data_IF_944291810113
#
_entry.id   IF_944291810113
#
_cell.length_a   1.000
_cell.length_b   1.000
_cell.length_c   1.000
_cell.angle_alpha   90.00
_cell.angle_beta   90.00
_cell.angle_gamma   90.00
#
_symmetry.space_group_name_H-M   'P 1'
#
loop_
_entity.id
_entity.type
_entity.pdbx_description
1 polymer ?
#
# COMPACT_ATOMS: atom_id res chain seq x y z
N UNK A 1 10.62 -3.71 10.69
CA UNK A 1 9.23 -3.93 10.64
C UNK A 1 9.03 -2.62 10.38
N UNK A 2 8.04 -2.21 8.92
CA UNK A 2 7.64 -0.83 8.80
C UNK A 2 6.51 -0.19 9.87
N UNK A 3 6.41 -0.78 10.99
CA UNK A 3 5.66 -0.18 11.69
C UNK A 3 5.47 1.53 11.97
N UNK A 4 6.50 2.32 11.65
CA UNK A 4 6.84 3.51 11.95
C UNK A 4 5.57 4.17 10.55
N UNK A 5 6.19 3.47 9.51
CA UNK A 5 5.40 3.94 7.97
C UNK A 5 4.12 3.76 8.03
N UNK A 6 2.97 3.35 9.14
CA UNK A 6 1.61 3.36 9.12
C UNK A 6 1.17 4.82 9.52
N UNK A 7 1.95 5.38 9.34
CA UNK A 7 1.81 7.01 8.93
C UNK A 7 0.38 7.50 8.40
N UNK A 8 -0.29 6.36 7.63
CA UNK A 8 -1.43 6.21 7.14
C UNK A 8 -2.48 6.02 7.83
N UNK A 9 -1.38 6.10 9.56
CA UNK A 9 -3.14 5.76 10.24
C UNK A 9 -4.36 6.15 9.78
N UNK A 10 -5.06 6.91 8.83
CA UNK A 10 -6.20 7.56 8.63
C UNK A 10 -6.66 6.74 7.64
N UNK A 11 -6.12 6.25 6.74
CA UNK A 11 -5.90 5.44 5.75
C UNK A 11 -7.26 4.11 5.71
N UNK A 12 -8.38 3.91 4.81
CA UNK A 12 -9.09 3.13 4.79
C UNK A 12 -8.55 1.71 4.07
N UNK A 13 -9.21 -0.03 4.35
CA UNK A 13 -8.49 -0.91 3.57
C UNK A 13 -9.42 -0.24 2.20
N UNK A 14 -8.68 -1.00 1.05
CA UNK A 14 -9.32 -0.88 0.14
C UNK A 14 -10.37 -1.76 -0.39
N UNK A 15 -10.56 -3.09 0.44
CA UNK A 15 -10.84 -4.19 0.07
C UNK A 15 -11.81 -4.95 1.76
N UNK A 16 -13.04 -4.98 1.79
CA UNK A 16 -14.26 -5.43 2.47
C UNK A 16 -13.63 -6.18 3.48
N UNK A 17 -14.00 -6.31 4.69
CA UNK A 17 -13.97 -7.29 5.60
C UNK A 17 -13.47 -8.92 5.54
N UNK A 18 -14.71 -9.49 4.81
CA UNK A 18 -14.69 -10.74 3.77
C UNK A 18 -13.38 -11.20 3.48
N UNK A 19 -12.88 -10.33 2.70
CA UNK A 19 -11.35 -10.40 1.81
C UNK A 19 -10.15 -10.46 2.51
N UNK A 20 -10.38 -10.23 4.05
CA UNK A 20 -9.07 -10.47 5.30
C UNK A 20 -8.94 -11.76 5.62
N UNK A 21 -8.12 -11.70 6.40
CA UNK A 21 -7.37 -12.70 7.03
C UNK A 21 -8.34 -13.79 8.01
N UNK A 22 -8.94 -14.76 8.00
CA UNK A 22 -9.37 -15.35 9.07
C UNK A 22 -8.83 -15.38 10.46
N UNK A 23 -7.77 -14.97 10.51
CA UNK A 23 -7.51 -14.94 12.10
C UNK A 23 -7.57 -13.05 12.58
N UNK A 24 -7.82 -12.77 11.33
CA UNK A 24 -8.30 -10.79 11.50
C UNK A 24 -9.65 -10.83 11.38
N UNK A 25 -10.50 -11.92 10.72
CA UNK A 25 -12.14 -11.88 10.83
C UNK A 25 -12.33 -12.03 12.49
N UNK A 26 -11.63 -13.37 13.10
CA UNK A 26 -11.83 -13.87 14.41
C UNK A 26 -11.78 -12.31 15.37
N UNK A 27 -10.31 -11.99 15.03
CA UNK A 27 -9.96 -10.77 16.07
C UNK A 27 -10.73 -9.82 15.78
N UNK A 28 -11.44 -9.11 15.10
CA UNK A 28 -12.38 -8.24 14.69
C UNK A 28 -13.68 -8.70 15.50
N UNK A 29 -14.13 -9.99 15.28
CA UNK A 29 -15.46 -10.07 16.50
C UNK A 29 -15.00 -10.47 17.65
N UNK A 30 -14.44 -10.25 18.14
CA UNK A 30 -14.00 -10.42 19.57
C UNK A 30 -14.06 -8.58 20.04
N UNK A 31 -15.31 -8.42 21.50
CA UNK A 31 -16.20 -7.35 21.97
C UNK A 31 -14.44 -6.21 22.49
N UNK A 32 -13.62 -7.28 23.08
CA UNK A 32 -13.31 -6.32 23.60
C UNK A 32 -12.03 -5.62 22.93
N UNK A 33 -11.36 -6.51 21.58
CA UNK A 33 -11.01 -5.67 20.52
C UNK A 33 -11.96 -4.35 19.92
N UNK A 34 -12.72 -4.37 19.95
CA UNK A 34 -14.18 -3.67 19.18
C UNK A 34 -14.02 -2.60 20.24
N UNK A 35 -14.00 -2.74 21.63
CA UNK A 35 -14.17 -1.50 22.64
C UNK A 35 -12.57 -0.86 22.88
N UNK A 36 -11.46 -1.22 22.73
CA UNK A 36 -10.55 -0.82 22.41
C UNK A 36 -10.91 -0.02 21.05
N UNK A 37 -11.13 -0.40 19.98
CA UNK A 37 -11.15 0.65 19.18
C UNK A 37 -11.79 1.76 19.33
N UNK A 38 -12.76 1.47 19.62
CA UNK A 38 -13.92 2.79 19.81
C UNK A 38 -13.48 3.49 20.97
N UNK A 39 -12.44 3.21 21.98
CA UNK A 39 -12.31 3.99 22.84
C UNK A 39 -10.92 5.06 22.49
N UNK A 40 -10.15 3.75 21.56
CA UNK A 40 -8.96 4.92 20.66
C UNK A 40 -9.50 5.86 19.96
N UNK A 41 -10.53 5.68 18.94
CA UNK A 41 -11.19 6.97 18.30
C UNK A 41 -11.77 7.66 18.91
N UNK A 42 -12.66 7.47 20.19
CA UNK A 42 -12.88 8.36 20.59
C UNK A 42 -12.06 9.39 21.34
N UNK A 43 -11.17 9.07 21.53
CA UNK A 43 -10.11 9.64 22.62
C UNK A 43 -9.35 10.62 21.23
N UNK A 44 -9.30 9.94 20.01
CA UNK A 44 -8.55 10.67 18.57
C UNK A 44 -9.36 11.75 18.54
N UNK A 45 -8.03 12.99 18.15
CA UNK A 45 -8.62 14.13 17.39
C UNK A 45 -8.92 14.00 16.31
N UNK A 46 -9.16 12.99 15.42
CA UNK A 46 -8.97 12.90 14.20
C UNK A 46 -10.66 13.14 13.97
N UNK A 47 -11.71 14.13 13.62
CA UNK A 47 -12.83 14.04 13.59
C UNK A 47 -13.08 13.17 12.18
N UNK A 48 -12.52 12.78 10.89
CA UNK A 48 -13.10 11.53 10.31
C UNK A 48 -12.92 10.05 11.16
N UNK A 49 -12.24 9.85 11.59
CA UNK A 49 -12.53 8.84 12.63
C UNK A 49 -14.05 8.95 13.24
N UNK A 50 -14.02 9.68 14.30
CA UNK A 50 -14.83 10.05 14.90
C UNK A 50 -16.33 9.75 13.85
N UNK A 51 -16.55 11.11 12.80
CA UNK A 51 -17.57 10.48 11.90
C UNK A 51 -17.56 8.79 11.75
N UNK A 52 -16.69 8.52 10.94
CA UNK A 52 -16.52 6.61 10.40
C UNK A 52 -17.05 6.09 11.85
N UNK A 53 -16.73 6.34 12.60
CA UNK A 53 -17.46 5.81 13.85
C UNK A 53 -19.02 5.60 14.63
N UNK A 54 -19.03 6.92 14.44
CA UNK A 54 -21.13 7.11 14.21
C UNK A 54 -21.69 6.17 13.45
N UNK A 55 -21.38 6.32 12.11
CA UNK A 55 -21.59 5.59 10.80
C UNK A 55 -21.65 4.36 11.21
N UNK A 56 -20.86 3.61 11.75
CA UNK A 56 -20.26 2.30 11.57
C UNK A 56 -20.57 1.36 12.96
N UNK A 57 -20.68 2.50 14.26
CA UNK A 57 -20.61 1.73 15.37
C UNK A 57 -21.48 0.16 15.67
N UNK A 58 -23.07 0.93 15.29
CA UNK A 58 -24.08 -0.02 15.40
C UNK A 58 -23.47 -1.45 14.62
N UNK A 59 -23.14 -1.20 13.46
CA UNK A 59 -22.06 -2.44 12.95
C UNK A 59 -21.06 -3.25 13.77
N UNK A 60 -20.40 -2.46 14.46
CA UNK A 60 -19.53 -2.98 14.79
C UNK A 60 -19.87 -3.53 16.34
N UNK A 61 -20.45 -3.06 16.68
CA UNK A 61 -21.20 -3.65 18.13
C UNK A 61 -22.12 -5.27 17.52
N UNK A 62 -22.35 -5.40 16.54
CA UNK A 62 -23.08 -6.58 16.18
C UNK A 62 -22.34 -7.97 16.16
N UNK A 63 -23.23 -8.99 17.04
CA UNK A 63 -22.42 -10.34 17.38
C UNK A 63 -21.50 -10.61 16.59
N UNK A 64 -21.67 -10.29 15.08
CA UNK A 64 -20.98 -10.69 14.00
C UNK A 64 -20.64 -9.36 13.07
N UNK A 65 -19.24 -8.32 13.22
CA UNK A 65 -19.14 -7.68 12.30
C UNK A 65 -19.07 -7.84 10.52
N UNK A 66 -20.07 -7.20 10.28
CA UNK A 66 -20.37 -7.40 8.30
C UNK A 66 -19.51 -7.09 7.97
N UNK A 67 -19.17 -7.89 6.77
CA UNK A 67 -17.92 -8.44 5.56
C UNK A 67 -17.98 -6.97 4.78
N UNK A 68 -19.29 -6.52 4.48
CA UNK A 68 -18.72 -5.07 3.55
C UNK A 68 -18.42 -3.85 4.78
N UNK A 69 -18.15 -4.10 5.41
CA UNK A 69 -17.61 -3.04 6.56
C UNK A 69 -16.37 -2.49 5.71
N UNK A 70 -15.88 -1.18 5.36
CA UNK A 70 -14.74 -0.81 5.42
C UNK A 70 -13.97 -0.39 6.58
N UNK A 71 -12.83 -1.16 7.16
CA UNK A 71 -12.51 -0.41 8.22
C UNK A 71 -10.81 0.75 7.94
N UNK A 72 -10.90 1.69 8.68
CA UNK A 72 -9.77 1.92 9.18
C UNK A 72 -8.08 1.25 9.06
N UNK A 73 -7.50 1.91 8.60
CA UNK A 73 -5.97 1.00 8.55
C UNK A 73 -5.64 0.97 9.90
N UNK A 74 -6.02 1.87 10.89
CA UNK A 74 -5.77 1.94 12.40
C UNK A 74 -6.12 0.71 12.80
N UNK A 75 -7.32 0.26 12.78
CA UNK A 75 -7.89 -0.88 13.14
C UNK A 75 -6.91 -2.46 12.68
N UNK A 76 -6.03 -2.32 11.61
CA UNK A 76 -5.17 -3.55 11.04
C UNK A 76 -4.33 -3.62 12.05
N UNK A 77 -3.84 -2.21 12.52
CA UNK A 77 -2.50 -1.94 13.28
C UNK A 77 -2.44 -2.92 15.15
N UNK A 78 -3.92 -2.59 15.38
CA UNK A 78 -3.96 -2.83 16.84
C UNK A 78 -4.30 -4.46 16.46
N UNK A 79 -4.26 -5.21 15.72
CA UNK A 79 -4.44 -6.53 15.39
C UNK A 79 -2.85 -6.83 15.05
N UNK A 80 -2.21 -6.17 14.30
CA UNK A 80 -0.73 -6.67 14.10
C UNK A 80 -0.09 -6.58 15.42
N UNK A 81 -0.47 -5.30 16.20
CA UNK A 81 0.20 -5.57 17.75
C UNK A 81 0.06 -6.72 18.87
N UNK A 82 -1.30 -6.57 18.62
CA UNK A 82 -1.76 -7.89 19.57
C UNK A 82 -1.31 -9.80 19.05
N UNK A 83 -1.28 -9.78 17.56
CA UNK A 83 -0.85 -10.96 17.47
C UNK A 83 1.08 -10.89 17.16
N UNK A 84 1.24 -9.94 17.22
CA UNK A 84 3.18 -9.50 17.56
C UNK A 84 3.02 -10.06 19.01
N UNK A 85 2.30 -9.23 20.01
CA UNK A 85 2.69 -9.54 21.88
C UNK A 85 2.17 -11.14 21.80
N UNK A 86 1.18 -12.14 20.90
CA UNK A 86 0.80 -12.92 20.93
C UNK A 86 1.85 -14.46 21.02
N UNK A 87 2.38 -14.01 19.70
CA UNK A 87 3.63 -14.67 19.29
C UNK A 87 4.72 -14.66 20.35
N UNK A 88 5.20 -13.51 20.55
CA UNK A 88 6.39 -13.24 21.75
C UNK A 88 5.88 -13.69 22.59
N UNK A 89 4.58 -14.00 23.50
CA UNK A 89 4.17 -14.72 24.43
C UNK A 89 4.76 -15.87 24.65
N UNK A 90 4.22 -16.51 23.36
CA UNK A 90 4.31 -18.10 22.97
C UNK A 90 6.15 -18.60 22.57
N UNK A 91 7.04 -17.20 22.41
CA UNK A 91 8.16 -17.88 21.86
C UNK A 91 9.00 -17.18 22.60
N UNK A 92 8.74 -16.57 23.98
CA UNK A 92 9.37 -16.87 25.46
C UNK A 92 9.01 -17.83 25.91
N UNK A 93 8.11 -18.55 26.23
CA UNK A 93 8.29 -19.76 26.65
C UNK A 93 9.14 -20.79 26.48
N UNK A 94 9.69 -20.72 24.83
CA UNK A 94 10.99 -21.38 24.30
C UNK A 94 12.03 -20.79 24.06
N UNK A 95 12.65 -20.28 25.14
CA UNK A 95 13.52 -19.23 25.35
C UNK A 95 14.27 -18.96 24.26
N UNK A 96 13.28 -18.19 23.53
CA UNK A 96 14.02 -17.84 21.98
C UNK A 96 14.04 -15.77 22.66
N UNK A 97 15.08 -15.44 22.09
CA UNK A 97 16.05 -14.41 22.44
C UNK A 97 14.87 -13.43 20.99
N UNK A 98 14.34 -12.23 21.16
CA UNK A 98 13.91 -11.36 20.49
C UNK A 98 14.51 -9.95 20.43
N UNK A 99 14.74 -9.36 19.51
CA UNK A 99 15.73 -8.21 20.16
C UNK A 99 14.90 -7.01 18.74
N UNK A 100 14.45 -5.94 19.07
CA UNK A 100 13.82 -4.92 18.04
C UNK A 100 14.99 -3.59 18.01
N UNK A 101 15.40 -3.24 16.66
CA UNK A 101 16.56 -2.04 16.39
C UNK A 101 15.81 -1.13 15.63
N UNK A 102 16.05 0.04 16.12
CA UNK A 102 15.28 1.01 15.18
C UNK A 102 16.74 2.02 14.58
N UNK A 103 16.42 2.05 12.85
CA UNK A 103 17.69 2.79 12.29
C UNK A 103 17.85 2.50 11.11
N UNK A 104 18.69 2.82 9.92
CA UNK A 104 18.91 2.79 8.96
C UNK A 104 19.90 1.58 8.82
N UNK A 105 19.65 0.41 7.54
CA UNK A 105 20.45 -0.53 7.27
C UNK A 105 21.49 0.06 6.12
N UNK A 106 22.75 0.24 6.36
CA UNK A 106 23.39 0.51 5.73
C UNK A 106 23.95 -0.68 4.10
N UNK A 107 25.29 -0.36 4.04
CA UNK A 107 25.90 -1.91 2.80
C UNK A 107 25.99 -2.71 3.49
N UNK A 108 25.58 -3.88 2.86
CA UNK A 108 25.40 -5.54 3.22
C UNK A 108 26.88 -6.29 2.90
N UNK A 109 27.56 -7.04 3.51
CA UNK A 109 28.70 -8.01 3.20
C UNK A 109 28.50 -9.48 3.10
N UNK A 110 28.43 -10.03 2.33
CA UNK A 110 27.67 -11.78 1.87
C UNK A 110 29.35 -12.15 2.12
N UNK A 111 29.19 -12.83 3.22
CA UNK A 111 30.09 -14.23 3.33
C UNK A 111 29.88 -14.95 3.75
N UNK A 112 30.17 -16.48 3.36
CA UNK A 112 29.85 -18.01 2.97
C UNK A 112 28.59 -18.33 4.04
N UNK A 113 28.82 -17.78 5.31
CA UNK A 113 27.94 -18.24 6.64
C UNK A 113 27.50 -17.28 6.95
N UNK A 114 27.16 -16.21 6.75
CA UNK A 114 26.61 -14.93 7.08
C UNK A 114 26.68 -13.68 6.67
N UNK A 115 26.28 -12.75 7.22
CA UNK A 115 25.72 -11.48 6.30
C UNK A 115 26.22 -10.70 7.33
N UNK A 116 26.70 -9.82 6.83
CA UNK A 116 27.35 -8.72 7.74
C UNK A 116 26.94 -7.25 7.51
N UNK A 117 25.82 -6.80 8.20
CA UNK A 117 24.82 -5.70 7.93
C UNK A 117 25.29 -4.38 8.58
N UNK A 118 26.12 -3.54 7.91
CA UNK A 118 26.55 -2.20 8.38
C UNK A 118 25.43 -1.10 8.42
N UNK A 119 25.43 -0.67 9.57
CA UNK A 119 24.16 0.44 9.88
C UNK A 119 24.29 1.73 10.39
N UNK A 120 23.56 2.48 9.84
CA UNK A 120 23.93 3.88 10.01
C UNK A 120 22.24 4.14 11.23
N UNK A 121 22.81 4.99 12.45
CA UNK A 121 22.13 5.64 13.72
C UNK A 121 21.01 4.35 13.84
N UNK A 122 21.76 3.15 14.49
CA UNK A 122 21.10 1.89 14.51
C UNK A 122 21.54 2.27 16.05
N UNK A 123 19.68 1.81 16.98
CA UNK A 123 19.64 1.85 18.33
C UNK A 123 19.14 0.61 18.74
N UNK A 124 19.26 -0.42 19.26
CA UNK A 124 18.48 -1.22 20.22
C UNK A 124 17.64 -1.00 20.86
N UNK A 125 16.02 -0.91 20.61
CA UNK A 125 15.29 0.21 21.16
C UNK A 125 15.13 -0.95 22.47
N UNK A 126 14.64 -2.27 22.33
CA UNK A 126 13.95 -3.51 23.03
C UNK A 126 14.94 -4.48 23.17
N UNK A 127 15.19 -5.17 24.41
CA UNK A 127 15.10 -6.78 24.67
C UNK A 127 13.72 -6.90 25.46
N UNK A 128 13.26 -7.68 24.74
CA UNK A 128 12.20 -8.37 25.64
C UNK A 128 12.74 -9.74 26.88
N UNK A 129 13.14 -9.71 27.79
CA UNK A 129 13.15 -10.20 28.87
C UNK A 129 12.11 -10.56 29.41
N UNK A 130 11.91 -11.80 29.58
CA UNK A 130 10.56 -12.34 30.62
C UNK A 130 11.10 -12.85 32.19
N UNK A 131 10.44 -12.52 33.17
CA UNK A 131 10.43 -12.57 34.51
C UNK A 131 8.56 -13.09 34.70
N UNK A 132 8.65 -14.65 35.19
CA UNK A 132 6.96 -14.31 35.93
C UNK A 132 6.40 -14.07 34.95
N UNK A 133 5.80 -14.20 33.47
CA UNK A 133 4.52 -14.14 32.79
C UNK A 133 4.57 -12.99 32.69
N UNK A 134 5.44 -12.06 33.07
CA UNK A 134 5.65 -10.50 32.59
C UNK A 134 6.25 -10.38 31.33
N UNK A 135 6.27 -9.80 30.37
CA UNK A 135 6.83 -8.61 29.22
C UNK A 135 7.33 -7.59 29.70
N UNK A 136 9.02 -7.83 30.07
CA UNK A 136 9.77 -6.84 30.09
C UNK A 136 10.36 -5.89 28.97
N UNK A 137 9.75 -4.35 28.72
CA UNK A 137 10.34 -4.11 27.73
C UNK A 137 11.59 -2.81 28.31
N UNK A 138 12.84 -3.47 27.94
CA UNK A 138 14.03 -2.66 28.75
C UNK A 138 14.16 -1.65 27.89
N UNK A 139 14.31 -0.44 27.57
CA UNK A 139 14.76 0.44 26.68
C UNK A 139 16.42 0.53 26.86
N UNK A 140 16.60 0.10 25.65
CA UNK A 140 18.49 0.66 25.62
C UNK A 140 18.95 1.24 24.88
N UNK A 141 19.13 2.46 24.47
CA UNK A 141 19.87 3.03 23.57
C UNK A 141 21.55 2.86 23.51
N UNK A 142 21.50 1.60 23.00
CA UNK A 142 22.95 1.14 22.34
C UNK A 142 23.16 1.40 21.10
N UNK A 143 23.81 2.27 20.24
CA UNK A 143 24.90 2.25 19.27
C UNK A 143 24.84 1.38 18.28
N UNK A 144 24.90 0.74 17.57
CA UNK A 144 25.12 -0.82 16.89
C UNK A 144 25.91 -0.32 15.87
N UNK A 145 27.11 -0.42 15.46
CA UNK A 145 27.85 -0.62 13.91
C UNK A 145 27.32 -1.52 13.15
N UNK A 146 27.31 -2.86 13.62
CA UNK A 146 27.42 -4.13 12.47
C UNK A 146 26.12 -4.81 12.91
N UNK A 147 25.61 -5.28 12.31
CA UNK A 147 24.49 -6.42 12.20
C UNK A 147 25.39 -8.38 11.47
N UNK A 148 25.16 -8.98 12.67
CA UNK A 148 25.58 -10.01 11.94
C UNK A 148 24.12 -10.88 11.86
N UNK A 149 23.85 -11.67 11.39
CA UNK A 149 22.50 -12.92 10.52
C UNK A 149 22.91 -13.88 9.70
N UNK A 150 22.67 -15.12 10.26
CA UNK A 150 22.91 -16.35 9.00
C UNK A 150 21.96 -16.24 7.91
N UNK A 151 20.52 -15.87 8.51
CA UNK A 151 19.00 -15.58 7.32
C UNK A 151 18.47 -13.84 7.56
N UNK A 152 18.17 -13.62 6.16
CA UNK A 152 17.91 -12.37 6.05
C UNK A 152 16.32 -12.28 5.94
N UNK A 153 15.33 -11.31 6.14
CA UNK A 153 14.08 -11.22 5.79
C UNK A 153 13.70 -9.74 4.94
N UNK A 154 13.67 -9.64 3.99
CA UNK A 154 13.80 -8.14 3.13
C UNK A 154 12.42 -7.91 2.93
N UNK A 155 12.02 -7.05 3.47
CA UNK A 155 10.08 -7.12 4.31
C UNK A 155 10.09 -5.00 3.89
N UNK A 156 11.00 -4.26 3.07
CA UNK A 156 11.07 -3.07 3.06
C UNK A 156 10.10 -2.52 2.57
N UNK A 157 9.30 -3.25 1.76
CA UNK A 157 8.20 -2.28 1.56
C UNK A 157 8.11 -1.74 0.10
N UNK A 158 7.40 -0.62 -0.38
CA UNK A 158 7.17 -0.15 -1.65
C UNK A 158 8.61 1.03 -2.22
N UNK A 159 9.42 0.53 -3.39
CA UNK A 159 10.01 1.57 -3.23
C UNK A 159 10.06 3.24 -3.25
N UNK A 160 10.77 4.14 -3.32
CA UNK A 160 10.61 5.57 -3.08
C UNK A 160 9.70 6.11 -4.56
N UNK A 161 8.87 7.22 -4.66
CA UNK A 161 8.71 7.43 -5.68
C UNK A 161 9.92 8.17 -7.00
N UNK A 162 9.72 8.49 -8.06
CA UNK A 162 11.05 8.58 -9.07
C UNK A 162 11.08 10.49 -8.38
N UNK A 163 12.42 10.80 -8.46
CA UNK A 163 12.78 12.05 -7.81
C UNK A 163 12.51 12.98 -9.29
N UNK A 164 11.54 13.76 -9.34
CA UNK A 164 12.08 15.17 -10.19
C UNK A 164 13.17 16.00 -10.27
N UNK A 165 13.74 16.12 -11.38
CA UNK A 165 14.85 16.98 -11.36
C UNK A 165 14.65 18.37 -10.54
N UNK A 166 15.32 18.56 -9.29
CA UNK A 166 14.94 19.96 -8.77
C UNK A 166 16.28 20.53 -9.13
N UNK A 167 16.10 21.87 -10.00
CA UNK A 167 17.13 22.96 -10.10
C UNK A 167 17.59 23.92 -8.90
N UNK A 168 16.70 23.96 -8.22
CA UNK A 168 17.63 24.86 -7.09
C UNK A 168 18.16 24.06 -5.73
N UNK A 169 18.92 24.14 -5.24
CA UNK A 169 19.49 23.52 -4.02
C UNK A 169 18.52 23.54 -2.78
N UNK A 170 18.30 24.66 -2.64
CA UNK A 170 16.68 24.93 -1.36
C UNK A 170 15.82 24.72 -1.96
N UNK A 171 15.59 23.46 -2.02
CA UNK A 171 14.23 22.61 -1.38
C UNK A 171 13.29 23.39 -0.69
N UNK A 172 12.56 24.12 -1.21
CA UNK A 172 11.48 24.34 -0.26
C UNK A 172 10.83 23.36 0.58
N UNK A 173 10.35 23.81 1.81
CA UNK A 173 9.60 22.85 2.71
C UNK A 173 8.68 22.17 2.31
N UNK A 174 7.80 22.89 1.16
CA UNK A 174 6.49 22.83 0.75
C UNK A 174 6.74 21.54 -0.34
N UNK A 175 7.50 20.85 -0.89
CA UNK A 175 7.79 19.76 -1.52
C UNK A 175 7.35 18.93 -1.03
N UNK A 176 6.88 18.03 -1.08
CA UNK A 176 6.88 16.53 -0.66
C UNK A 176 6.97 15.43 -1.86
N UNK A 177 8.00 15.02 -2.01
CA UNK A 177 8.94 13.87 -2.72
C UNK A 177 8.55 12.78 -2.51
N UNK A 178 8.80 12.34 -1.28
CA UNK A 178 8.05 10.92 -0.79
C UNK A 178 6.62 10.90 0.15
N UNK A 179 5.62 10.95 -0.76
CA UNK A 179 4.20 11.03 0.22
C UNK A 179 4.84 10.18 1.63
N UNK A 180 4.97 9.01 0.99
CA UNK A 180 4.52 8.52 2.64
C UNK A 180 5.79 8.42 3.47
N UNK A 181 6.49 8.51 3.05
CA UNK A 181 7.76 8.57 4.00
C UNK A 181 7.98 9.82 4.71
N UNK A 182 7.01 11.04 4.34
CA UNK A 182 7.34 12.39 4.55
C UNK A 182 6.04 12.21 5.61
N UNK A 183 5.40 11.51 6.38
CA UNK A 183 4.12 11.67 7.06
C UNK A 183 2.53 11.75 6.43
N UNK A 184 2.85 11.48 4.88
CA UNK A 184 1.78 11.60 4.23
C UNK A 184 0.70 12.65 4.12
N UNK A 185 -0.55 12.31 4.34
CA UNK A 185 -1.88 12.78 4.62
C UNK A 185 -1.38 14.01 5.91
N UNK A 186 -1.01 13.30 6.81
CA UNK A 186 -0.88 14.32 7.96
C UNK A 186 -0.36 15.76 7.46
N UNK A 187 1.07 15.43 7.26
CA UNK A 187 2.20 16.37 6.88
C UNK A 187 1.89 17.07 5.88
N UNK A 188 0.79 17.00 5.10
CA UNK A 188 0.28 17.90 4.29
C UNK A 188 -0.76 19.16 4.39
N UNK A 189 -1.72 18.33 5.45
CA UNK A 189 -2.84 19.03 6.54
C UNK A 189 -1.87 20.07 7.01
N UNK A 190 -0.84 19.24 7.69
CA UNK A 190 0.06 20.89 8.67
C UNK A 190 0.72 21.85 7.92
N UNK A 191 0.84 21.55 6.87
CA UNK A 191 1.43 22.57 5.90
C UNK A 191 0.48 23.58 5.60
N UNK A 192 -0.80 23.34 4.82
CA UNK A 192 -2.10 23.74 4.77
C UNK A 192 -2.42 24.47 6.18
N UNK A 193 -2.30 24.35 7.20
CA UNK A 193 -2.90 25.12 7.99
C UNK A 193 -1.56 26.48 8.50
N UNK A 194 -0.70 26.38 8.13
CA UNK A 194 0.48 26.93 8.20
C UNK A 194 0.12 28.36 7.38
N UNK A 195 -0.37 28.17 6.71
CA UNK A 195 -1.30 29.45 5.82
C UNK A 195 -2.33 30.09 7.09
N UNK A 196 -1.90 31.24 7.35
CA UNK A 196 -2.58 31.69 8.51
C UNK A 196 -4.43 32.32 8.20
N UNK A 197 -3.81 32.91 6.69
CA UNK A 197 -5.12 33.51 6.23
C UNK A 197 -5.71 32.40 5.36
N UNK A 198 -6.86 31.90 5.84
CA UNK A 198 -7.83 30.97 5.20
C UNK A 198 -8.18 31.70 3.80
N UNK A 199 -8.79 32.50 3.47
CA UNK A 199 -9.15 33.54 2.19
C UNK A 199 -8.43 33.26 1.12
N UNK A 200 -6.89 33.00 1.62
CA UNK A 200 -5.59 33.43 0.53
C UNK A 200 -5.62 32.19 0.09
N UNK A 201 -6.05 32.11 -1.06
CA UNK A 201 -5.45 31.49 -2.25
C UNK A 201 -4.39 30.17 -2.36
N UNK A 202 -4.98 28.84 -2.32
CA UNK A 202 -3.77 28.12 -1.62
C UNK A 202 -3.60 26.88 -2.95
N UNK A 203 -2.73 26.75 -3.48
CA UNK A 203 -2.89 25.98 -5.05
C UNK A 203 -1.93 24.61 -4.48
N UNK A 204 -2.31 23.51 -4.97
CA UNK A 204 -2.03 22.62 -4.27
C UNK A 204 -1.25 21.57 -5.45
N UNK A 205 -0.64 20.89 -6.04
CA UNK A 205 -0.13 20.43 -7.20
C UNK A 205 0.43 18.83 -6.61
N UNK A 206 -0.45 17.89 -7.37
CA UNK A 206 -0.04 16.37 -7.29
C UNK A 206 0.46 16.05 -8.31
N UNK A 207 1.89 15.22 -7.97
CA UNK A 207 2.54 15.15 -9.68
C UNK A 207 2.21 13.12 -9.54
N UNK A 208 1.12 12.79 -10.01
CA UNK A 208 0.46 11.45 -10.58
C UNK A 208 -0.96 11.78 -9.80
N UNK A 209 -1.46 10.34 -10.58
CA UNK A 209 -2.58 10.10 -10.26
C UNK A 209 -2.96 8.98 -9.26
N UNK A 210 -2.47 8.28 -8.27
CA UNK A 210 -2.68 6.99 -8.08
C UNK A 210 -3.13 7.00 -6.37
N UNK A 211 -3.16 5.70 -5.79
CA UNK A 211 -3.74 5.70 -4.58
C UNK A 211 -3.19 6.58 -3.45
N UNK A 212 -2.29 7.51 -3.48
CA UNK A 212 -1.98 8.31 -2.70
C UNK A 212 -2.45 9.97 -2.46
N UNK A 213 -2.98 9.62 -3.67
CA UNK A 213 -4.04 11.33 -4.22
C UNK A 213 -5.44 10.82 -3.69
N UNK A 214 -6.43 10.34 -3.69
CA UNK A 214 -6.93 9.58 -3.20
C UNK A 214 -7.38 9.09 -2.02
N UNK A 215 -6.43 8.95 -1.03
CA UNK A 215 -6.24 9.22 0.11
C UNK A 215 -6.27 10.50 0.98
N UNK A 216 -5.94 11.20 0.31
CA UNK A 216 -5.65 12.95 0.24
C UNK A 216 -7.55 13.56 0.05
N UNK A 217 -7.91 12.98 -0.93
CA UNK A 217 -9.12 13.23 -1.15
C UNK A 217 -10.18 13.73 -0.25
N UNK A 218 -10.46 12.99 0.76
CA UNK A 218 -11.44 13.19 1.79
C UNK A 218 -11.08 14.21 2.62
N UNK A 219 -9.95 14.71 2.76
CA UNK A 219 -9.35 15.02 3.78
C UNK A 219 -9.20 16.93 3.70
N UNK A 220 -8.86 16.98 2.25
CA UNK A 220 -8.94 18.01 1.56
C UNK A 220 -10.55 18.69 1.02
N UNK A 221 -11.43 17.42 1.24
CA UNK A 221 -12.69 17.66 0.88
C UNK A 221 -13.35 18.44 2.72
N UNK A 222 -12.56 17.77 3.68
CA UNK A 222 -12.95 18.50 5.10
C UNK A 222 -12.31 19.92 5.24
N UNK A 223 -11.23 20.05 4.94
CA UNK A 223 -10.41 21.21 5.07
C UNK A 223 -10.92 22.19 4.12
N UNK A 224 -11.72 22.22 3.12
CA UNK A 224 -12.22 22.88 1.98
C UNK A 224 -13.50 23.25 2.06
N UNK A 225 -14.41 22.50 2.73
CA UNK A 225 -15.63 22.77 2.87
C UNK A 225 -16.37 23.04 4.47
N UNK A 226 -15.73 22.19 5.24
CA UNK A 226 -15.43 22.43 6.62
C UNK A 226 -14.48 23.04 7.48
N UNK A 227 -13.39 23.45 6.92
CA UNK A 227 -12.59 24.39 7.69
C UNK A 227 -12.91 25.77 6.93
N UNK A 228 -12.86 25.80 5.89
CA UNK A 228 -13.22 26.85 4.52
C UNK A 228 -11.70 27.53 4.70
N UNK A 229 -10.75 26.58 4.19
CA UNK A 229 -9.91 26.95 3.66
C UNK A 229 -10.00 27.03 2.18
N UNK A 230 -9.66 28.16 1.47
CA UNK A 230 -9.61 28.32 -0.15
C UNK A 230 -8.53 27.62 -0.52
N UNK A 231 -8.75 26.26 -1.08
CA UNK A 231 -7.43 25.47 -1.21
C UNK A 231 -7.92 24.99 -2.86
N UNK A 232 -7.02 25.43 -4.32
CA UNK A 232 -7.45 24.61 -5.23
C UNK A 232 -6.45 23.46 -5.62
N UNK A 233 -7.03 22.60 -6.71
CA UNK A 233 -5.95 21.16 -6.56
C UNK A 233 -5.61 21.46 -8.06
N UNK A 234 -4.56 21.17 -8.40
CA UNK A 234 -4.11 20.48 -9.73
C UNK A 234 -3.44 19.02 -9.55
N UNK A 235 -4.01 18.12 -10.27
CA UNK A 235 -3.56 16.90 -11.08
C UNK A 235 -3.01 16.94 -11.96
N UNK A 236 -1.39 16.56 -11.87
CA UNK A 236 -0.55 16.44 -13.65
C UNK A 236 -0.27 14.83 -13.71
N UNK A 237 -1.16 14.59 -14.60
CA UNK A 237 -0.74 12.94 -15.22
C UNK A 237 -0.29 12.62 -16.26
N UNK A 238 -0.10 11.82 -16.65
CA UNK A 238 -0.14 11.65 -18.57
C UNK A 238 -0.79 10.82 -19.13
N UNK A 239 -1.60 9.78 -18.12
CA UNK A 239 -3.08 9.39 -18.25
C UNK A 239 -4.40 9.49 -17.10
N UNK A 240 -5.02 9.91 -17.19
CA UNK A 240 -6.19 9.85 -16.10
C UNK A 240 -6.42 8.25 -16.09
N UNK A 241 -6.04 8.09 -15.01
CA UNK A 241 -6.61 6.37 -14.22
C UNK A 241 -7.79 7.02 -13.94
N UNK A 242 -8.73 5.78 -14.03
CA UNK A 242 -10.29 5.70 -13.74
C UNK A 242 -9.78 4.53 -12.53
N UNK A 243 -10.19 4.90 -11.34
CA UNK A 243 -10.41 3.75 -10.15
C UNK A 243 -12.01 3.58 -10.02
N UNK A 244 -12.35 2.41 -9.94
CA UNK A 244 -13.43 2.24 -10.02
C UNK A 244 -13.93 1.89 -8.12
N UNK A 245 -14.97 1.98 -8.12
CA UNK A 245 -15.56 2.08 -6.87
C UNK A 245 -16.06 0.64 -6.45
N UNK A 246 -15.24 -0.09 -5.01
CA UNK A 246 -15.63 -1.08 -4.95
C UNK A 246 -17.10 -1.51 -4.01
N UNK A 247 -17.98 -0.92 -4.53
CA UNK A 247 -19.44 -1.31 -4.06
C UNK A 247 -20.28 -2.36 -4.40
N UNK A 248 -20.62 -3.63 -3.83
CA UNK A 248 -21.65 -4.49 -3.93
C UNK A 248 -22.93 -3.82 -4.64
N UNK A 249 -23.38 -4.68 -5.56
CA UNK A 249 -24.71 -4.48 -6.03
C UNK A 249 -26.08 -4.79 -4.70
N UNK A 250 -26.93 -4.04 -4.66
CA UNK A 250 -27.94 -4.69 -3.37
C UNK A 250 -28.80 -5.78 -3.61
N UNK A 251 -28.06 -6.52 -4.44
CA UNK A 251 -28.54 -8.18 -4.97
C UNK A 251 -28.42 -9.02 -3.55
N UNK A 252 -29.05 -9.63 -2.82
CA UNK A 252 -28.81 -10.40 -2.00
C UNK A 252 -28.20 -12.20 -2.86
N UNK A 253 -28.81 -12.13 -3.64
CA UNK A 253 -27.66 -13.46 -4.46
C UNK A 253 -26.09 -12.91 -4.79
N UNK A 254 -25.88 -14.18 -4.94
CA UNK A 254 -24.36 -13.80 -5.60
C UNK A 254 -23.96 -13.72 -7.25
N UNK A 255 -23.06 -13.39 -7.86
CA UNK A 255 -23.35 -13.22 -9.00
C UNK A 255 -22.99 -14.88 -9.56
N UNK A 256 -23.37 -14.88 -10.66
CA UNK A 256 -23.03 -16.35 -11.38
C UNK A 256 -22.72 -16.22 -13.20
N UNK A 257 -21.49 -16.66 -13.26
CA UNK A 257 -20.63 -16.43 -14.38
C UNK A 257 -21.51 -16.92 -15.62
N UNK A 258 -21.47 -16.12 -16.70
CA UNK A 258 -21.81 -16.78 -17.30
C UNK A 258 -20.77 -16.84 -18.75
N UNK A 259 -19.63 -16.64 -18.62
CA UNK A 259 -18.53 -16.51 -19.62
C UNK A 259 -17.33 -16.97 -19.15
N UNK A 260 -17.32 -16.87 -17.52
CA UNK A 260 -15.98 -18.11 -17.43
C UNK A 260 -16.82 -19.32 -16.13
N UNK A 261 -17.49 -20.34 -17.39
CA UNK A 261 -17.53 -21.47 -16.90
C UNK A 261 -16.52 -22.36 -17.24
N UNK A 262 -16.67 -23.63 -16.23
CA UNK A 262 -15.85 -24.53 -16.63
C UNK A 262 -15.70 -25.12 -18.30
N UNK A 263 -16.91 -24.74 -19.23
CA UNK A 263 -16.48 -24.87 -20.74
C UNK A 263 -15.61 -23.59 -20.88
N UNK A 264 -16.25 -22.87 -20.61
CA UNK A 264 -14.95 -22.06 -21.57
C UNK A 264 -13.68 -21.64 -21.26
N UNK A 265 -13.50 -22.13 -19.22
CA UNK A 265 -11.86 -22.45 -19.07
C UNK A 265 -11.23 -23.23 -20.11
N UNK A 266 -11.49 -24.77 -20.29
CA UNK A 266 -11.23 -25.52 -20.62
C UNK A 266 -10.64 -24.82 -22.03
N UNK A 267 -11.30 -24.43 -23.26
CA UNK A 267 -10.74 -23.84 -24.27
C UNK A 267 -9.84 -22.85 -23.96
N UNK A 268 -9.36 -21.90 -23.15
CA UNK A 268 -8.51 -20.97 -23.09
C UNK A 268 -7.16 -21.86 -23.22
N UNK A 269 -6.57 -20.95 -24.54
CA UNK A 269 -5.57 -21.60 -24.88
C UNK A 269 -4.59 -20.20 -24.96
N UNK A 270 -5.11 -19.39 -25.45
CA UNK A 270 -4.47 -17.54 -25.34
C UNK A 270 -4.58 -16.90 -24.16
N UNK A 271 -3.70 -15.78 -23.97
CA UNK A 271 -3.65 -14.79 -22.83
C UNK A 271 -4.51 -14.10 -23.36
N UNK A 272 -5.19 -13.47 -24.15
CA UNK A 272 -6.06 -12.13 -24.64
C UNK A 272 -7.36 -12.49 -24.26
N UNK A 273 -7.68 -14.13 -24.54
CA UNK A 273 -8.99 -14.92 -23.98
C UNK A 273 -9.47 -14.36 -22.74
N UNK A 274 -8.77 -14.65 -21.74
CA UNK A 274 -8.85 -14.09 -20.32
C UNK A 274 -9.30 -12.80 -20.03
N UNK A 275 -8.61 -11.80 -21.12
CA UNK A 275 -9.14 -10.58 -20.65
C UNK A 275 -10.41 -10.40 -21.38
N UNK A 276 -10.55 -10.86 -22.60
CA UNK A 276 -12.06 -10.64 -23.33
C UNK A 276 -13.06 -11.29 -22.40
N UNK A 277 -12.71 -12.14 -22.82
CA UNK A 277 -14.30 -13.16 -21.32
C UNK A 277 -14.53 -12.25 -19.65
N UNK A 278 -13.14 -11.95 -19.18
CA UNK A 278 -13.66 -10.84 -18.18
C UNK A 278 -14.16 -9.39 -18.40
N UNK A 279 -14.05 -8.86 -20.04
CA UNK A 279 -14.75 -7.69 -20.37
C UNK A 279 -16.49 -8.44 -20.61
N UNK A 280 -16.39 -9.25 -21.44
CA UNK A 280 -18.01 -9.62 -21.25
C UNK A 280 -18.70 -10.26 -20.03
N UNK A 281 -18.06 -10.42 -19.34
CA UNK A 281 -18.57 -10.64 -17.57
C UNK A 281 -19.34 -9.03 -17.09
N UNK A 282 -18.37 -8.43 -17.05
CA UNK A 282 -18.68 -7.06 -16.42
C UNK A 282 -19.94 -6.54 -17.67
N UNK A 283 -19.85 -6.98 -19.15
CA UNK A 283 -20.98 -6.17 -19.72
C UNK A 283 -22.42 -7.12 -19.50
N UNK A 284 -22.29 -8.28 -19.32
CA UNK A 284 -23.59 -9.47 -18.86
C UNK A 284 -23.81 -8.80 -17.37
N UNK A 285 -22.96 -8.37 -16.57
CA UNK A 285 -23.28 -7.86 -14.84
C UNK A 285 -23.59 -6.85 -15.32
N UNK A 286 -23.37 -5.77 -15.94
CA UNK A 286 -24.03 -4.77 -16.27
C UNK A 286 -26.03 -4.59 -16.33
N UNK A 287 -25.93 -5.53 -17.62
CA UNK A 287 -26.95 -6.15 -18.12
C UNK A 287 -28.29 -6.57 -17.09
N UNK A 288 -27.46 -7.32 -16.11
CA UNK A 288 -28.13 -7.89 -14.78
C UNK A 288 -28.44 -7.11 -13.74
N UNK A 289 -27.63 -5.98 -13.80
CA UNK A 289 -28.08 -4.42 -12.64
C UNK A 289 -26.83 -5.34 -11.56
N UNK A 290 -25.92 -6.14 -11.66
CA UNK A 290 -25.05 -6.03 -10.63
C UNK A 290 -23.48 -5.25 -11.16
N UNK A 291 -23.20 -5.15 -9.90
CA UNK A 291 -21.52 -4.20 -9.95
C UNK A 291 -20.27 -4.99 -10.47
N UNK A 292 -19.68 -4.77 -11.16
CA UNK A 292 -18.35 -5.01 -11.60
C UNK A 292 -17.37 -5.52 -9.85
N UNK A 293 -17.68 -4.76 -9.57
CA UNK A 293 -16.75 -5.45 -8.13
C UNK A 293 -17.65 -6.72 -7.68
N UNK A 294 -18.99 -7.13 -7.79
CA UNK A 294 -19.42 -8.27 -7.64
C UNK A 294 -18.45 -9.67 -8.44
N UNK A 295 -18.51 -9.63 -9.84
CA UNK A 295 -18.23 -9.86 -10.76
C UNK A 295 -16.39 -10.03 -10.02
N UNK A 296 -15.92 -9.27 -9.96
CA UNK A 296 -14.65 -9.20 -9.65
C UNK A 296 -14.25 -9.83 -8.18
N UNK A 297 -14.92 -9.64 -7.02
CA UNK A 297 -15.28 -10.18 -6.18
C UNK A 297 -15.29 -12.39 -6.37
N UNK A 298 -16.02 -12.55 -6.48
CA UNK A 298 -16.99 -13.96 -7.37
C UNK A 298 -15.63 -14.66 -8.20
N UNK A 299 -14.55 -13.68 -8.82
CA UNK A 299 -13.47 -14.68 -9.63
C UNK A 299 -12.07 -14.84 -8.75
N UNK A 300 -12.39 -13.63 -7.43
CA UNK A 300 -11.17 -14.15 -6.24
C UNK A 300 -11.59 -15.29 -6.06
N UNK A 301 -13.03 -15.45 -5.71
CA UNK A 301 -13.60 -16.60 -4.65
C UNK A 301 -13.26 -18.19 -4.87
N UNK A 302 -13.54 -18.13 -6.30
CA UNK A 302 -13.45 -19.21 -7.36
C UNK A 302 -12.27 -19.18 -7.91
N UNK A 303 -11.58 -18.14 -7.68
CA UNK A 303 -9.74 -18.30 -8.40
C UNK A 303 -9.86 -19.00 -9.63
N UNK A 304 -11.20 -18.13 -10.61
CA UNK A 304 -10.98 -17.96 -11.50
C UNK A 304 -9.78 -17.88 -12.66
N UNK A 305 -9.01 -16.31 -12.45
CA UNK A 305 -8.12 -16.17 -13.09
C UNK A 305 -6.72 -17.19 -12.94
N UNK A 306 -6.47 -18.33 -11.48
CA UNK A 306 -5.49 -19.08 -11.48
C UNK A 306 -6.09 -20.25 -12.05
N UNK A 307 -6.95 -20.35 -12.42
CA UNK A 307 -7.85 -21.94 -13.29
C UNK A 307 -7.52 -21.76 -14.99
N UNK A 308 -7.70 -20.58 -15.29
CA UNK A 308 -7.84 -19.23 -16.57
C UNK A 308 -5.58 -20.27 -16.90
N UNK A 309 -4.83 -19.42 -15.93
CA UNK A 309 -3.91 -19.05 -16.61
C UNK A 309 -2.95 -20.28 -16.42
N UNK A 310 -3.65 -21.24 -15.36
CA UNK A 310 -2.94 -22.74 -15.22
C UNK A 310 -2.87 -23.74 -16.82
N UNK A 311 -3.92 -22.70 -17.77
CA UNK A 311 -4.18 -23.78 -18.98
C UNK A 311 -3.13 -23.28 -20.16
N UNK A 312 -2.65 -21.80 -20.01
CA UNK A 312 -1.78 -21.36 -21.09
C UNK A 312 -0.46 -21.85 -20.96
N UNK A 313 -0.16 -21.92 -21.86
CA UNK A 313 1.48 -22.81 -22.61
C UNK A 313 2.99 -21.25 -21.54
N UNK A 314 3.77 -21.58 -21.58
CA UNK A 314 4.65 -21.04 -20.98
C UNK A 314 5.11 -19.59 -22.03
N UNK A 315 4.74 -19.89 -23.18
CA UNK A 315 4.91 -18.22 -23.76
C UNK A 315 3.42 -17.48 -23.45
N UNK A 316 2.70 -17.85 -23.84
CA UNK A 316 1.19 -17.50 -23.30
C UNK A 316 1.10 -16.75 -21.74
N UNK A 317 1.59 -17.62 -20.79
CA UNK A 317 1.73 -17.23 -19.38
C UNK A 317 2.90 -15.90 -19.26
N UNK A 318 3.74 -15.76 -20.69
CA UNK A 318 5.05 -14.42 -20.44
C UNK A 318 4.03 -13.50 -21.05
N UNK A 319 3.22 -13.73 -22.17
CA UNK A 319 2.09 -12.47 -22.60
C UNK A 319 1.34 -12.25 -21.68
N UNK A 320 1.00 -13.09 -20.76
CA UNK A 320 0.07 -12.53 -19.91
C UNK A 320 0.09 -11.80 -18.77
N UNK A 321 1.31 -11.99 -18.23
CA UNK A 321 2.10 -11.31 -17.16
C UNK A 321 2.51 -9.96 -17.68
N UNK A 322 3.07 -9.67 -18.69
CA UNK A 322 3.49 -8.48 -19.63
C UNK A 322 2.80 -8.01 -20.24
N UNK A 323 1.70 -8.56 -21.00
CA UNK A 323 0.80 -7.23 -21.79
C UNK A 323 -0.76 -7.60 -20.85
N UNK A 324 -1.42 -8.78 -20.76
CA UNK A 324 -2.62 -9.19 -20.52
C UNK A 324 -2.63 -8.54 -19.04
N UNK A 325 -2.18 -8.63 -18.21
CA UNK A 325 -2.25 -8.60 -16.58
C UNK A 325 -2.10 -7.14 -16.35
N UNK A 326 -1.31 -6.60 -16.84
CA UNK A 326 -1.81 -5.04 -16.71
C UNK A 326 -2.82 -4.25 -17.20
N UNK A 327 -3.72 -5.06 -18.13
CA UNK A 327 -4.95 -4.25 -18.38
C UNK A 327 -6.13 -4.92 -17.69
N UNK A 328 -6.29 -6.32 -17.51
CA UNK A 328 -6.73 -6.57 -16.46
C UNK A 328 -6.68 -5.83 -15.23
N UNK A 329 -5.34 -5.50 -14.64
CA UNK A 329 -5.36 -4.85 -13.80
C UNK A 329 -6.13 -3.43 -13.38
N UNK A 330 -5.98 -3.10 -14.55
CA UNK A 330 -6.62 -1.17 -14.66
C UNK A 330 -8.20 -1.22 -14.88
N UNK A 331 -8.63 -2.30 -15.60
CA UNK A 331 -10.21 -2.20 -15.31
C UNK A 331 -10.54 -2.83 -13.86
N UNK A 332 -9.83 -3.74 -13.28
CA UNK A 332 -10.32 -4.31 -11.86
C UNK A 332 -9.51 -3.39 -10.67
N UNK A 333 -9.07 -2.00 -10.77
CA UNK A 333 -8.97 -1.65 -9.84
C UNK A 333 -9.84 -0.70 -8.92
N UNK A 334 -9.99 -1.51 -8.24
CA UNK A 334 -11.40 -1.17 -7.32
C UNK A 334 -10.29 -0.67 -5.91
N UNK A 335 -11.09 0.53 -5.55
CA UNK A 335 -11.15 1.19 -4.13
C UNK A 335 -12.26 1.64 -3.29
N UNK A 336 -12.23 1.75 -2.16
CA UNK A 336 -13.51 2.12 -1.45
C UNK A 336 -14.03 3.29 -1.86
N UNK A 337 -15.42 3.64 -1.92
CA UNK A 337 -15.85 4.54 -2.51
C UNK A 337 -15.93 5.86 -2.20
N UNK A 338 -15.68 6.51 -1.06
CA UNK A 338 -16.19 7.46 -0.38
C UNK A 338 -14.57 8.81 -0.81
N UNK A 339 -13.17 8.05 -1.43
CA UNK A 339 -12.40 8.85 -1.72
C UNK A 339 -12.87 9.30 -3.06
N UNK A 340 -13.31 8.30 -3.93
CA UNK A 340 -13.67 8.39 -5.10
C UNK A 340 -14.70 9.68 -5.01
N UNK A 341 -15.65 9.54 -4.12
CA UNK A 341 -17.10 10.36 -4.50
C UNK A 341 -16.23 12.12 -3.72
N UNK A 342 -15.35 11.83 -2.73
CA UNK A 342 -14.76 12.81 -2.22
C UNK A 342 -14.51 13.93 -3.71
N UNK A 343 -13.15 13.04 -4.19
CA UNK A 343 -12.89 13.42 -5.63
C UNK A 343 -13.94 14.05 -6.40
N UNK A 344 -14.76 13.07 -6.95
CA UNK A 344 -15.77 13.42 -7.73
C UNK A 344 -16.74 15.19 -7.29
N UNK A 345 -17.15 15.02 -5.81
CA UNK A 345 -17.26 16.53 -5.23
C UNK A 345 -16.47 17.30 -5.18
N UNK A 346 -15.04 17.21 -5.01
CA UNK A 346 -14.46 18.75 -5.42
C UNK A 346 -14.39 18.69 -6.64
N UNK A 347 -14.31 17.98 -7.55
CA UNK A 347 -14.42 18.68 -9.22
C UNK A 347 -15.62 19.26 -9.76
N UNK A 348 -16.80 19.00 -9.01
CA UNK A 348 -18.28 19.51 -9.37
C UNK A 348 -18.18 20.46 -8.76
N UNK A 349 -17.39 20.92 -7.26
CA UNK A 349 -17.23 22.00 -7.08
C UNK A 349 -15.82 22.99 -7.67
N UNK A 350 -15.30 22.49 -8.98
CA UNK A 350 -14.47 23.18 -9.68
C UNK A 350 -12.95 23.40 -8.73
N UNK A 351 -13.00 22.68 -7.68
CA UNK A 351 -11.52 23.07 -6.78
C UNK A 351 -10.19 21.59 -7.58
N UNK A 352 -10.92 20.88 -8.32
CA UNK A 352 -9.31 20.09 -9.38
C UNK A 352 -9.54 20.74 -10.37
N UNK A 353 -8.29 20.66 -10.72
CA UNK A 353 -8.18 21.00 -12.32
C UNK A 353 -7.24 20.11 -12.44
N UNK A 354 -7.46 18.76 -13.67
CA UNK A 354 -6.35 18.08 -14.17
C UNK A 354 -5.39 18.49 -15.45
N UNK A 355 -4.40 18.09 -15.06
CA UNK A 355 -3.37 18.29 -16.08
C UNK A 355 -2.68 17.44 -17.25
N UNK A 356 -2.75 16.90 -17.86
CA UNK A 356 -2.11 16.48 -18.49
C UNK A 356 -0.65 16.67 -19.12
N UNK A 357 0.29 15.96 -18.77
CA UNK A 357 1.52 15.92 -18.96
C UNK A 357 2.65 15.04 -17.96
N UNK A 358 3.91 15.35 -18.18
CA UNK A 358 4.61 14.49 -16.89
C UNK A 358 5.60 15.93 -16.93
N UNK A 359 5.66 15.56 -15.22
CA UNK A 359 6.77 16.52 -14.86
C UNK A 359 7.62 16.40 -14.83
N UNK A 360 8.77 17.50 -15.35
CA UNK A 360 9.93 16.86 -15.78
C UNK A 360 10.97 17.77 -14.58
N UNK A 361 10.94 18.96 -14.08
CA UNK A 361 11.40 19.89 -13.25
C UNK A 361 10.46 20.26 -12.59
N UNK A 362 11.36 20.70 -11.26
CA UNK A 362 10.52 21.65 -10.10
C UNK A 362 11.78 22.87 -9.96
N UNK A 363 11.38 24.22 -9.90
CA UNK A 363 12.08 24.98 -9.52
C UNK A 363 11.44 25.79 -8.13
N UNK A 364 12.04 26.26 -7.07
CA UNK A 364 11.80 27.10 -6.27
C UNK A 364 11.80 28.64 -5.71
N UNK A 365 10.85 29.15 -5.65
CA UNK A 365 11.10 30.99 -5.90
C UNK A 365 10.28 31.30 -4.46
N UNK A 366 11.07 31.59 -3.54
CA UNK A 366 10.60 32.46 -2.19
C UNK A 366 9.51 31.29 -1.82
N UNK A 367 7.88 31.41 -2.23
CA UNK A 367 7.02 30.92 -1.60
C UNK A 367 6.09 29.90 -2.35
N UNK A 368 6.66 29.99 -3.68
CA UNK A 368 5.98 29.39 -4.68
C UNK A 368 7.05 28.64 -5.48
N UNK A 369 6.33 26.97 -5.62
CA UNK A 369 6.95 26.34 -6.37
C UNK A 369 6.27 26.30 -7.76
N UNK A 370 7.09 26.19 -8.63
CA UNK A 370 7.21 26.34 -10.30
C UNK A 370 7.38 24.11 -11.06
N UNK A 371 6.35 24.06 -11.30
CA UNK A 371 6.30 22.89 -12.00
C UNK A 371 5.99 22.68 -13.44
N UNK A 372 7.47 22.69 -14.09
CA UNK A 372 7.69 22.39 -16.00
C UNK A 372 6.94 21.18 -15.77
N UNK A 373 6.63 20.99 -16.99
CA UNK A 373 6.09 19.62 -18.03
C UNK A 373 6.55 19.75 -18.93
N UNK A 374 6.76 18.48 -19.80
CA UNK A 374 6.59 17.84 -20.73
C UNK A 374 6.65 18.57 -22.13
N UNK A 375 5.38 19.29 -22.12
CA UNK A 375 4.75 20.31 -22.76
C UNK A 375 4.85 21.72 -22.91
N UNK A 376 6.29 21.84 -21.94
CA UNK A 376 7.00 23.40 -21.76
C UNK A 376 6.10 24.25 -20.86
N UNK A 377 5.01 23.34 -20.65
CA UNK A 377 4.22 24.54 -19.35
C UNK A 377 4.80 24.65 -18.05
N UNK A 378 4.46 25.56 -17.47
CA UNK A 378 4.80 25.67 -15.90
C UNK A 378 3.70 26.05 -14.87
N UNK A 379 3.27 25.19 -13.96
CA UNK A 379 2.50 25.18 -12.75
C UNK A 379 3.00 25.37 -11.45
N UNK A 380 2.19 26.77 -11.36
CA UNK A 380 2.87 27.79 -10.46
C UNK A 380 1.74 27.11 -8.97
N UNK A 381 2.27 26.79 -7.95
CA UNK A 381 1.96 25.95 -6.51
C UNK A 381 2.55 26.51 -5.37
N UNK A 382 1.58 26.55 -4.44
CA UNK A 382 2.20 26.93 -2.90
C UNK A 382 2.86 25.28 -2.36
N UNK A 383 2.14 24.57 -2.26
CA UNK A 383 2.80 23.08 -1.88
C UNK A 383 2.61 22.49 -3.25
N UNK A 384 4.31 21.30 -3.53
CA UNK A 384 4.19 20.20 -4.09
C UNK A 384 3.85 18.61 -3.95
N UNK A 385 2.99 17.86 -4.04
CA UNK A 385 3.49 16.23 -4.29
C UNK A 385 3.76 15.72 -4.91
N UNK A 386 4.51 14.70 -4.64
CA UNK A 386 4.87 13.46 -5.55
C UNK A 386 4.01 12.26 -5.10
N UNK A 387 2.81 11.57 -6.23
CA UNK A 387 2.30 10.72 -5.79
C UNK A 387 2.28 9.54 -7.01
N UNK A 388 3.38 9.83 -8.01
CA UNK A 388 3.80 9.31 -8.95
C UNK A 388 3.71 7.70 -9.30
N UNK A 389 4.03 7.47 -7.52
CA UNK A 389 4.21 5.66 -7.45
C UNK A 389 5.79 6.06 -7.21
N UNK A 390 5.60 4.14 -6.87
CA UNK A 390 7.09 3.69 -6.76
C UNK A 390 8.38 3.89 -8.20
N UNK A 391 9.37 3.87 -8.33
CA UNK A 391 10.27 4.28 -9.48
C UNK A 391 10.62 2.20 -10.14
N UNK A 392 10.91 2.23 -10.58
CA UNK A 392 11.32 0.54 -11.19
C UNK A 392 12.44 0.98 -10.41
N UNK A 393 13.61 -0.89 -10.13
CA UNK A 393 14.62 -1.25 -9.39
C UNK A 393 15.49 -0.73 -10.54
N UNK A 394 15.86 -0.91 -11.62
CA UNK A 394 16.37 -0.18 -12.84
C UNK A 394 16.72 0.96 -12.78
N UNK A 395 15.81 1.62 -12.37
CA UNK A 395 16.00 3.48 -12.66
C UNK A 395 16.25 3.95 -11.38
N UNK A 396 16.88 3.03 -10.38
CA UNK A 396 17.35 3.95 -9.20
C UNK A 396 18.73 4.14 -8.99
N UNK A 397 18.35 5.31 -8.87
CA UNK A 397 19.51 6.20 -8.49
C UNK A 397 20.24 6.83 -7.37
N UNK A 398 19.75 6.53 -6.29
CA UNK A 398 18.90 7.03 -5.31
C UNK A 398 18.78 6.10 -3.70
N UNK A 399 19.35 4.61 -4.27
CA UNK A 399 18.46 3.68 -3.30
C UNK A 399 18.84 3.87 -2.04
N UNK A 400 18.59 3.35 -0.85
CA UNK A 400 19.38 3.21 0.24
C UNK A 400 20.60 2.21 -0.21
N UNK A 401 21.32 2.38 0.69
CA UNK A 401 22.90 2.32 0.30
C UNK A 401 23.10 0.06 0.50
N UNK A 402 21.68 -0.36 1.39
CA UNK A 402 21.07 -1.75 1.44
C UNK A 402 20.63 -2.19 0.31
N UNK A 403 20.00 -1.83 -0.84
CA UNK A 403 19.49 -2.01 -1.89
C UNK A 403 20.25 -2.05 -3.06
N UNK A 404 20.98 -1.34 -3.06
CA UNK A 404 22.30 -0.70 -3.76
C UNK A 404 23.30 -1.80 -3.53
N UNK A 405 23.51 -2.32 -2.38
CA UNK A 405 24.05 -3.42 -2.14
C UNK A 405 24.14 -4.37 -2.48
N UNK A 406 22.99 -4.71 -2.03
CA UNK A 406 22.41 -6.15 -2.95
C UNK A 406 22.41 -6.11 -3.98
N UNK A 407 21.82 -5.49 -5.15
CA UNK A 407 22.15 -4.82 -6.46
C UNK A 407 23.54 -5.23 -7.02
N UNK A 408 24.45 -5.07 -6.37
CA UNK A 408 25.79 -5.19 -6.47
C UNK A 408 26.15 -6.21 -6.49
N UNK A 409 25.94 -7.01 -5.46
CA UNK A 409 26.44 -8.49 -5.04
C UNK A 409 25.82 -9.37 -5.74
N UNK A 410 24.32 -9.63 -5.90
CA UNK A 410 23.51 -10.24 -6.84
C UNK A 410 23.21 -10.68 -7.99
N UNK A 411 23.18 -9.44 -8.40
CA UNK A 411 22.76 -8.92 -9.68
C UNK A 411 21.99 -9.61 -10.50
N UNK A 412 20.53 -10.24 -9.70
CA UNK A 412 19.28 -11.27 -10.22
C UNK A 412 18.73 -9.59 -10.28
N UNK A 413 18.16 -8.92 -10.90
CA UNK A 413 17.09 -7.70 -10.71
C UNK A 413 16.58 -7.47 -12.13
N UNK A 414 15.36 -7.17 -12.43
CA UNK A 414 14.93 -6.69 -13.42
C UNK A 414 13.97 -5.22 -13.12
N UNK A 415 13.41 -4.31 -14.15
CA UNK A 415 12.65 -3.03 -13.63
C UNK A 415 11.26 -3.75 -12.87
N UNK A 416 11.08 -4.95 -12.67
CA UNK A 416 10.17 -5.70 -12.05
C UNK A 416 10.31 -5.56 -10.43
N UNK A 417 11.66 -5.70 -10.32
CA UNK A 417 11.94 -6.25 -9.09
C UNK A 417 13.02 -7.19 -9.01
N UNK A 418 13.78 -7.67 -7.79
CA UNK A 418 15.05 -8.93 -7.51
C UNK A 418 14.44 -9.75 -8.05
N UNK A 419 14.76 -11.13 -8.89
CA UNK A 419 14.10 -11.98 -9.41
C UNK A 419 14.67 -13.59 -8.61
N UNK A 420 13.61 -13.96 -7.58
CA UNK A 420 13.53 -14.86 -6.63
C UNK A 420 13.02 -16.06 -7.11
N UNK A 421 13.76 -17.30 -6.64
CA UNK A 421 13.12 -18.22 -6.81
C UNK A 421 11.49 -18.69 -6.34
N UNK A 422 10.72 -19.77 -6.63
CA UNK A 422 9.67 -20.30 -6.19
C UNK A 422 9.45 -19.98 -4.96
N UNK A 423 10.64 -20.31 -3.82
CA UNK A 423 10.58 -19.75 -2.51
C UNK A 423 10.98 -18.55 -1.88
N UNK A 424 10.52 -17.65 -2.65
CA UNK A 424 11.26 -16.14 -2.80
C UNK A 424 12.60 -16.27 -2.23
N UNK A 425 13.55 -16.48 -2.30
CA UNK A 425 14.97 -16.73 -2.23
C UNK A 425 15.69 -16.08 -3.08
N UNK A 426 16.35 -14.87 -2.53
CA UNK A 426 17.27 -14.10 -3.68
C UNK A 426 18.51 -14.87 -3.74
N UNK A 427 19.32 -15.23 -2.68
CA UNK A 427 20.27 -16.17 -2.36
C UNK A 427 19.87 -17.12 -1.30
N UNK A 428 20.90 -17.81 -1.20
CA UNK A 428 20.83 -18.92 0.21
C UNK A 428 20.16 -18.00 1.64
N UNK A 429 20.47 -17.00 1.32
CA UNK A 429 21.01 -15.96 2.92
C UNK A 429 19.37 -15.15 3.09
N UNK A 430 19.25 -14.48 1.72
CA UNK A 430 18.45 -13.42 1.61
C UNK A 430 16.91 -14.01 1.07
N UNK A 431 15.72 -13.95 1.42
CA UNK A 431 14.40 -14.12 0.98
C UNK A 431 13.80 -12.91 1.13
N UNK A 432 13.07 -12.38 0.31
CA UNK A 432 11.85 -10.98 -0.39
C UNK A 432 10.70 -11.51 -0.42
N UNK A 433 9.40 -11.52 0.02
CA UNK A 433 8.35 -11.44 0.82
C UNK A 433 7.46 -10.23 -0.17
N UNK A 434 7.83 -9.76 -0.41
CA UNK A 434 7.49 -7.99 -0.44
C UNK A 434 7.19 -7.61 -1.70
N UNK A 435 6.80 -6.45 -2.24
CA UNK A 435 6.85 -6.11 -3.69
C UNK A 435 7.69 -6.43 -4.53
N UNK A 436 9.11 -5.62 -3.60
CA UNK A 436 10.36 -5.84 -4.35
C UNK A 436 10.98 -7.19 -5.19
N UNK A 437 10.47 -7.92 -4.47
CA UNK A 437 10.53 -8.84 -5.56
C UNK A 437 8.95 -9.07 -6.66
N UNK A 438 10.19 -9.90 -8.30
CA UNK A 438 10.03 -9.99 -9.31
C UNK A 438 8.61 -11.42 -8.95
N UNK A 439 8.48 -12.11 -8.56
CA UNK A 439 7.78 -13.22 -8.04
C UNK A 439 6.58 -12.94 -7.13
N UNK A 440 6.67 -11.57 -6.55
CA UNK A 440 5.71 -10.63 -5.85
C UNK A 440 4.03 -10.28 -7.03
N UNK A 441 3.10 -11.16 -7.25
CA UNK A 441 2.14 -11.30 -8.14
C UNK A 441 1.10 -10.90 -7.21
N UNK A 442 0.44 -9.30 -6.83
CA UNK A 442 -0.61 -9.17 -6.33
C UNK A 442 -1.46 -8.90 -6.90
N UNK A 443 -1.75 -9.26 -7.96
CA UNK A 443 -3.08 -9.68 -8.81
C UNK A 443 -3.85 -10.63 -8.81
N UNK A 444 -3.24 -11.70 -7.98
CA UNK A 444 -4.22 -12.71 -7.59
C UNK A 444 -4.69 -12.68 -5.87
N UNK A 445 -4.25 -11.87 -5.31
CA UNK A 445 -4.16 -11.93 -3.87
C UNK A 445 -4.36 -9.97 -3.94
N UNK A 446 -4.94 -10.28 -2.38
CA UNK A 446 -4.73 -8.45 -2.05
C UNK A 446 -2.93 -8.28 -1.63
N UNK A 447 -2.81 -7.20 -1.53
CA UNK A 447 -0.81 -7.01 -1.14
C UNK A 447 -0.64 -8.11 0.14
N UNK A 448 -2.16 -7.62 1.53
CA UNK A 448 -1.90 -8.33 2.55
C UNK A 448 -1.41 -9.95 2.45
N UNK A 449 -2.61 -10.49 1.93
CA UNK A 449 -2.59 -11.93 1.64
C UNK A 449 -1.24 -12.80 0.46
N UNK A 450 -1.00 -11.93 -0.09
CA UNK A 450 0.33 -11.74 -0.64
C UNK A 450 1.61 -12.18 0.18
N UNK A 451 1.51 -11.15 0.83
CA UNK A 451 2.63 -11.03 1.54
C UNK A 451 2.62 -12.09 3.03
N UNK A 452 1.35 -12.62 3.42
CA UNK A 452 1.20 -13.44 4.23
C UNK A 452 1.72 -15.18 3.85
N UNK A 453 1.21 -15.48 2.89
CA UNK A 453 1.46 -16.51 1.90
C UNK A 453 2.95 -16.64 1.36
N UNK A 454 3.38 -15.84 1.24
CA UNK A 454 4.74 -15.85 0.97
C UNK A 454 5.43 -15.74 2.52
N UNK A 455 5.06 -15.29 3.27
CA UNK A 455 5.84 -15.02 4.84
C UNK A 455 5.54 -16.87 5.19
N UNK A 456 4.71 -17.32 5.04
CA UNK A 456 4.65 -18.59 5.57
C UNK A 456 5.32 -19.71 4.48
N UNK A 457 5.70 -19.64 3.21
CA UNK A 457 6.72 -20.37 2.62
C UNK A 457 7.86 -20.24 2.40
N UNK A 458 7.98 -18.79 3.12
CA UNK A 458 9.39 -18.61 3.78
C UNK A 458 9.98 -19.32 5.14
N UNK A 459 8.97 -19.13 5.55
CA UNK A 459 8.85 -19.49 7.37
C UNK A 459 9.08 -21.31 7.07
N UNK A 460 8.17 -22.17 6.19
CA UNK A 460 8.41 -23.44 5.88
C UNK A 460 9.56 -23.84 5.30
N UNK A 461 10.18 -23.21 4.46
CA UNK A 461 11.59 -23.08 3.88
C UNK A 461 12.66 -23.12 5.06
N UNK A 462 12.54 -22.50 5.91
CA UNK A 462 13.84 -21.89 7.05
C UNK A 462 13.75 -23.15 7.81
N UNK A 463 12.34 -23.46 8.34
CA UNK A 463 12.60 -24.23 9.54
C UNK A 463 11.79 -25.84 9.18
N UNK A 464 11.62 -26.05 8.32
CA UNK A 464 11.64 -27.45 7.02
C UNK A 464 12.59 -28.28 7.32
N UNK A 465 13.99 -27.37 7.59
CA UNK A 465 15.02 -28.33 7.07
C UNK A 465 16.14 -29.47 7.74
#
# INVERSE_FOLDING_TARGET
>A
VAYSKLNSKFGFFNNPLRLSHPSFKSWINNKENIYKIINFINKNPSFRLKNWLSINNKNLLKKKVPEEIYLPRLVYSFYLEDKILEILKKKIKKKIKISFYQGNLGKIKFEKKKLTLKTKNYFKIFNINTKKNFIFIKKKNQKIKFLECKKMILGNGLLPPKKIKVIDQSLNKNYIWDFYSEGGTNNLVQKIKKFKNKDKKITITFIGNKAGLLETMLQLKDIIFERRYNVSINIISKKIATLNKAKFSNKDEKYKFVFFTNKHIKKINKAIQILSLLKKEFVNAKNKNFNKYDVWTEILNKKILDKSIHKLNKSEKKIYNLFIFPKIRNITRFTYPEPITAKEYLQKHKKIKMIKGKAISIKSLKKIILVRLDNRRIIKSHIVINVSGPVNLDQLNYESDLIKSIKLNVNKFDKRGFITNKKFMLTEQIYMPGVISYNFNPSRQTIIKAITNNSRRIANTIFNK
#
